data_IF_472871093796
#
_entry.id   IF_472871093796
#
_cell.length_a   1.000
_cell.length_b   1.000
_cell.length_c   1.000
_cell.angle_alpha   90.00
_cell.angle_beta   90.00
_cell.angle_gamma   90.00
#
_symmetry.space_group_name_H-M   'P 1'
#
loop_
_entity.id
_entity.type
_entity.pdbx_description
1 polymer ?
#
# COMPACT_ATOMS: atom_id res chain seq x y z
N UNK A 1 -3.73 17.56 -14.48
CA UNK A 1 -3.01 16.47 -13.13
C UNK A 1 -1.29 17.04 -13.25
N UNK A 2 -1.04 17.35 -12.15
CA UNK A 2 0.31 17.90 -11.80
C UNK A 2 1.20 16.85 -11.11
N UNK A 3 2.21 16.66 -11.59
CA UNK A 3 3.32 15.62 -10.99
C UNK A 3 4.52 16.49 -10.40
N UNK A 4 4.51 16.13 -9.14
CA UNK A 4 5.80 16.82 -8.30
C UNK A 4 6.72 15.51 -7.98
N UNK A 5 8.14 16.07 -7.84
CA UNK A 5 9.62 15.26 -7.45
C UNK A 5 9.64 15.96 -6.70
N UNK A 6 10.44 15.07 -5.45
CA UNK A 6 10.77 15.48 -4.21
C UNK A 6 12.01 14.06 -4.19
N UNK A 7 13.47 15.49 -4.13
CA UNK A 7 14.78 15.00 -3.62
C UNK A 7 15.15 14.98 -2.55
N UNK A 8 15.78 13.95 -1.97
CA UNK A 8 17.00 14.12 -0.61
C UNK A 8 18.20 15.49 -1.92
N UNK A 9 18.06 17.00 -1.08
CA UNK A 9 18.75 17.96 -1.66
C UNK A 9 20.87 17.74 -1.97
N UNK A 10 21.35 17.12 -0.76
CA UNK A 10 22.52 16.67 -0.81
C UNK A 10 22.87 15.61 -1.54
N UNK A 11 22.22 14.29 -1.73
CA UNK A 11 22.33 13.31 -2.32
C UNK A 11 21.86 13.57 -3.62
N UNK A 12 20.89 14.21 -4.17
CA UNK A 12 20.66 14.12 -5.36
C UNK A 12 19.54 12.67 -5.69
N UNK A 13 19.34 12.10 -5.03
CA UNK A 13 18.71 10.91 -5.54
C UNK A 13 16.92 11.22 -5.23
N UNK A 14 16.27 10.71 -6.19
CA UNK A 14 14.61 11.36 -5.90
C UNK A 14 13.95 10.13 -4.77
N UNK A 15 13.26 10.64 -4.02
CA UNK A 15 12.82 10.29 -2.93
C UNK A 15 11.13 9.83 -2.68
N UNK A 16 10.56 10.54 -3.61
CA UNK A 16 9.11 10.95 -3.70
C UNK A 16 8.73 11.24 -4.90
N UNK A 17 7.67 11.10 -5.59
CA UNK A 17 6.67 11.41 -6.88
C UNK A 17 5.54 11.58 -6.50
N UNK A 18 4.78 12.66 -6.50
CA UNK A 18 3.14 12.98 -6.09
C UNK A 18 2.41 13.23 -7.23
N UNK A 19 1.37 12.86 -7.39
CA UNK A 19 0.38 13.76 -8.45
C UNK A 19 -0.66 14.06 -7.80
N UNK A 20 -0.97 15.28 -8.44
CA UNK A 20 -1.91 16.36 -7.73
C UNK A 20 -2.71 16.78 -8.57
N UNK A 21 -4.50 16.79 -8.29
CA UNK A 21 -5.36 17.29 -8.85
C UNK A 21 -5.16 19.28 -9.01
N UNK A 22 -6.27 19.79 -9.58
CA UNK A 22 -6.32 21.08 -10.05
C UNK A 22 -6.44 22.06 -8.23
N UNK A 23 -6.69 21.58 -7.83
CA UNK A 23 -6.83 21.13 -5.78
C UNK A 23 -6.14 21.20 -5.04
N UNK A 24 -4.71 21.19 -5.65
CA UNK A 24 -3.63 20.48 -5.12
C UNK A 24 -3.79 18.98 -4.64
N UNK A 25 -5.03 18.37 -4.13
CA UNK A 25 -4.77 17.34 -3.28
C UNK A 25 -4.21 15.79 -4.27
N UNK A 26 -3.51 14.61 -3.54
CA UNK A 26 -3.35 14.00 -4.11
C UNK A 26 -3.91 13.13 -4.58
N UNK A 27 -4.11 12.80 -6.06
CA UNK A 27 -4.92 11.96 -6.95
C UNK A 27 -4.20 11.42 -8.52
N UNK A 28 -4.56 10.21 -8.63
CA UNK A 28 -4.39 9.76 -9.47
C UNK A 28 -5.69 8.39 -10.22
N UNK A 29 -5.69 8.85 -11.37
CA UNK A 29 -7.20 7.43 -12.05
C UNK A 29 -6.41 6.43 -12.46
N UNK A 30 -5.25 6.71 -12.86
CA UNK A 30 -4.59 5.55 -13.51
C UNK A 30 -3.10 4.59 -13.21
N UNK A 31 -2.83 5.08 -11.64
CA UNK A 31 -1.90 4.45 -11.02
C UNK A 31 -1.69 5.13 -9.51
N UNK A 32 -0.61 5.08 -8.78
CA UNK A 32 -0.97 5.55 -7.45
C UNK A 32 -0.27 6.91 -7.79
N UNK A 33 -1.10 7.50 -6.30
CA UNK A 33 -0.64 9.01 -6.55
C UNK A 33 0.38 9.25 -5.93
N UNK A 34 0.85 8.49 -4.72
CA UNK A 34 2.16 8.55 -4.04
C UNK A 34 2.88 7.68 -4.19
N UNK A 35 3.95 7.92 -4.89
CA UNK A 35 5.33 7.24 -4.91
C UNK A 35 6.49 7.61 -3.97
N UNK A 36 7.06 6.71 -3.12
CA UNK A 36 8.48 6.77 -2.64
C UNK A 36 9.51 5.74 -2.63
N UNK A 37 11.07 5.89 -2.69
CA UNK A 37 12.08 5.11 -3.35
C UNK A 37 12.73 5.31 -2.22
N UNK A 38 13.21 3.82 -1.60
CA UNK A 38 14.45 4.04 -1.62
C UNK A 38 15.84 4.66 -2.35
N UNK A 39 16.98 4.81 -1.49
CA UNK A 39 17.76 5.29 -2.09
C UNK A 39 18.35 4.67 -2.87
N UNK A 40 18.47 3.68 -3.41
CA UNK A 40 18.94 2.60 -4.55
C UNK A 40 18.08 3.22 -5.67
N UNK A 41 17.12 3.60 -5.31
CA UNK A 41 15.94 4.06 -6.71
C UNK A 41 14.45 3.38 -7.12
N UNK A 42 14.80 2.01 -6.42
CA UNK A 42 13.63 1.08 -5.98
C UNK A 42 12.69 1.61 -5.47
N UNK A 43 11.12 0.68 -5.77
CA UNK A 43 10.12 1.23 -5.10
C UNK A 43 10.17 1.24 -3.62
N UNK A 44 9.85 2.24 -3.13
CA UNK A 44 9.44 1.17 -1.25
C UNK A 44 7.93 1.70 -1.00
N UNK A 45 7.17 2.16 -1.64
CA UNK A 45 5.87 2.65 -1.20
C UNK A 45 4.98 3.34 -2.40
N UNK A 46 3.57 2.54 -2.76
CA UNK A 46 2.97 3.25 -3.42
C UNK A 46 1.44 3.07 -3.40
N UNK A 47 0.93 4.66 -3.02
CA UNK A 47 -0.18 4.88 -2.60
C UNK A 47 -1.15 5.03 -3.36
N UNK A 48 -2.72 5.03 -3.47
CA UNK A 48 -3.41 4.73 -4.55
C UNK A 48 -4.23 5.98 -3.46
N UNK A 49 -4.34 7.07 -4.40
CA UNK A 49 -5.82 8.24 -3.89
C UNK A 49 -6.33 9.06 -4.77
N UNK A 50 -7.77 9.26 -4.56
CA UNK A 50 -8.57 9.68 -5.65
C UNK A 50 -9.59 10.95 -4.68
N UNK A 51 -8.87 12.32 -5.38
CA UNK A 51 -9.02 13.43 -4.86
C UNK A 51 -8.96 13.69 -2.93
N UNK A 52 -7.74 13.24 -3.45
CA UNK A 52 -6.96 13.14 -1.82
C UNK A 52 -7.60 12.40 -0.55
N UNK A 53 -7.89 11.25 -1.01
CA UNK A 53 -9.03 10.14 -0.20
C UNK A 53 -7.82 8.58 -0.77
N UNK A 54 -7.22 8.13 0.35
CA UNK A 54 -6.89 6.66 -0.10
C UNK A 54 -7.66 5.55 -0.91
N UNK A 55 -7.32 5.33 -1.92
CA UNK A 55 -8.79 4.56 -2.42
C UNK A 55 -8.07 4.26 -3.68
N UNK A 56 -9.32 2.89 -4.50
CA UNK A 56 -8.53 1.69 -5.31
C UNK A 56 -9.64 0.99 -5.19
N UNK A 57 -10.36 0.72 -6.12
CA UNK A 57 -11.15 0.42 -6.34
C UNK A 57 -11.07 -1.81 -6.68
N UNK A 58 -10.21 -1.77 -7.57
CA UNK A 58 -9.37 -2.66 -8.34
C UNK A 58 -8.10 -3.31 -7.61
N UNK A 59 -7.69 -3.09 -6.32
CA UNK A 59 -6.81 -3.42 -5.95
C UNK A 59 -7.05 -2.94 -4.61
N UNK A 60 -5.19 -3.47 -3.54
CA UNK A 60 -4.85 -2.60 -3.26
C UNK A 60 -4.22 -0.91 -2.89
N UNK A 61 -4.81 -0.03 -2.18
CA UNK A 61 -4.70 1.25 -2.18
C UNK A 61 -3.24 1.72 -1.69
N UNK A 62 -2.82 0.63 -0.75
CA UNK A 62 -1.44 0.75 -0.57
C UNK A 62 -0.70 -0.54 -0.21
N UNK A 63 0.76 -0.16 -1.21
CA UNK A 63 1.52 -1.84 -0.91
C UNK A 63 3.08 -0.23 -0.90
N UNK A 64 3.93 -1.77 -0.27
CA UNK A 64 4.70 -1.36 0.71
C UNK A 64 5.85 -2.43 -0.31
N UNK A 65 6.92 -2.70 -0.49
CA UNK A 65 7.64 -3.44 -1.21
C UNK A 65 9.44 -3.62 -0.17
N UNK A 66 9.59 -4.60 0.22
CA UNK A 66 11.16 -4.76 0.43
C UNK A 66 12.25 -4.35 -0.58
N UNK A 67 13.25 -3.88 -0.27
CA UNK A 67 14.72 -3.39 -1.18
C UNK A 67 14.71 -4.57 -2.28
N UNK A 68 14.82 -5.87 -1.90
CA UNK A 68 14.80 -6.62 -2.51
C UNK A 68 14.05 -6.92 -3.95
N UNK A 69 12.82 -6.21 -3.92
CA UNK A 69 11.72 -6.35 -4.66
C UNK A 69 10.68 -6.74 -4.29
N UNK A 70 10.53 -7.79 -3.39
CA UNK A 70 9.46 -8.17 -2.66
C UNK A 70 8.30 -7.06 -1.99
N UNK A 71 7.06 -7.54 -2.36
CA UNK A 71 6.13 -7.32 -1.70
C UNK A 71 6.08 -7.51 -0.05
N UNK A 72 6.17 -6.36 1.53
CA UNK A 72 6.09 -6.28 2.23
C UNK A 72 4.66 -6.48 2.73
N UNK A 73 3.71 -5.83 2.45
CA UNK A 73 2.45 -5.38 2.82
C UNK A 73 1.31 -4.56 1.46
N UNK A 74 0.12 -5.41 1.78
CA UNK A 74 -0.86 -4.57 0.75
C UNK A 74 -1.87 -4.28 1.80
N UNK A 75 -2.21 -3.38 1.44
CA UNK A 75 -3.87 -2.45 2.24
C UNK A 75 -4.88 -2.47 1.57
N UNK A 76 -6.32 -2.38 1.37
CA UNK A 76 -7.31 -2.08 0.96
C UNK A 76 -7.91 -0.99 1.85
N UNK A 77 -8.17 -0.16 1.06
CA UNK A 77 -9.07 1.05 1.34
C UNK A 77 -9.64 1.58 -0.07
N UNK A 78 -10.93 2.46 0.51
CA UNK A 78 -11.94 2.57 -0.28
C UNK A 78 -12.28 4.25 0.89
N UNK A 79 -12.24 4.92 -0.11
CA UNK A 79 -12.69 6.53 0.75
C UNK A 79 -11.47 6.76 1.52
N UNK A 80 -10.57 6.21 2.02
CA UNK A 80 -9.79 6.59 3.33
C UNK A 80 -10.60 5.42 4.27
N UNK A 81 -10.99 4.69 3.91
CA UNK A 81 -11.34 3.97 5.00
C UNK A 81 -10.89 2.53 4.59
N UNK A 82 -10.62 1.41 5.73
CA UNK A 82 -9.98 0.59 5.62
C UNK A 82 -11.08 -0.85 5.19
N UNK A 83 -11.13 -1.39 3.68
CA UNK A 83 -12.64 -2.47 3.38
C UNK A 83 -11.83 -3.71 2.42
N UNK A 84 -12.44 -4.36 2.67
CA UNK A 84 -12.20 -5.47 1.84
C UNK A 84 -12.86 -5.30 0.52
N UNK A 85 -12.22 -5.56 -0.70
CA UNK A 85 -12.84 -5.37 -2.15
C UNK A 85 -13.23 -6.66 -2.36
N UNK A 86 -13.17 -7.71 -1.38
CA UNK A 86 -13.38 -9.53 -2.28
C UNK A 86 -14.36 -9.71 -0.95
N UNK A 87 -15.03 -10.89 -1.29
CA UNK A 87 -16.19 -11.83 0.04
C UNK A 87 -15.52 -12.42 1.25
N UNK A 88 -14.35 -12.52 0.92
CA UNK A 88 -13.38 -13.14 1.98
C UNK A 88 -12.88 -12.20 3.13
N UNK A 89 -13.33 -10.89 3.21
CA UNK A 89 -13.08 -9.83 4.23
C UNK A 89 -11.75 -9.27 4.73
N UNK A 90 -10.96 -9.70 3.82
CA UNK A 90 -9.28 -9.82 3.78
C UNK A 90 -9.24 -7.91 3.76
N UNK A 91 -8.33 -7.25 4.63
CA UNK A 91 -8.49 -5.88 4.52
C UNK A 91 -6.65 -5.53 4.21
N UNK A 92 -5.77 -6.45 4.75
CA UNK A 92 -4.27 -6.54 4.77
C UNK A 92 -3.49 -7.99 4.55
N UNK A 93 -2.64 -8.21 4.15
CA UNK A 93 -1.56 -9.09 4.05
C UNK A 93 -0.32 -8.29 4.15
N UNK A 94 0.56 -8.57 5.10
CA UNK A 94 2.22 -9.11 5.16
C UNK A 94 2.52 -10.13 4.97
N UNK A 95 3.98 -9.91 4.22
CA UNK A 95 4.70 -10.94 4.07
C UNK A 95 5.69 -10.53 4.65
N UNK A 96 7.02 -11.55 4.63
CA UNK A 96 8.40 -12.18 4.93
C UNK A 96 9.40 -11.67 3.96
N UNK A 97 10.05 -11.23 4.17
CA UNK A 97 11.69 -10.66 2.63
C UNK A 97 11.32 -11.93 1.86
N UNK A 98 11.33 -13.12 2.26
CA UNK A 98 11.60 -14.56 1.30
C UNK A 98 9.95 -14.56 0.84
N UNK A 99 9.04 -13.33 0.52
CA UNK A 99 7.59 -13.84 -0.37
C UNK A 99 6.75 -14.74 0.48
N UNK A 100 6.83 -15.33 1.24
CA UNK A 100 5.71 -15.71 1.99
C UNK A 100 5.13 -14.78 2.89
N UNK A 101 4.05 -15.21 3.12
CA UNK A 101 2.46 -14.59 4.22
C UNK A 101 3.42 -14.47 5.13
N UNK A 102 3.24 -13.35 6.15
CA UNK A 102 3.77 -13.35 7.35
C UNK A 102 2.22 -13.17 8.66
N UNK A 103 1.66 -12.27 8.08
CA UNK A 103 0.36 -12.06 8.67
C UNK A 103 -0.93 -11.85 7.58
N UNK A 104 -2.41 -12.35 7.87
CA UNK A 104 -3.47 -11.86 6.93
C UNK A 104 -4.59 -11.07 8.24
N UNK A 105 -4.92 -9.77 7.53
CA UNK A 105 -6.18 -9.37 9.01
C UNK A 105 -7.18 -9.46 8.31
N UNK A 106 -8.50 -9.61 8.51
CA UNK A 106 -9.62 -9.85 8.28
C UNK A 106 -10.74 -9.11 8.93
N UNK A 107 -11.09 -8.31 8.06
CA UNK A 107 -12.38 -7.28 8.97
C UNK A 107 -13.84 -7.69 8.14
N UNK A 108 -14.58 -7.87 9.23
CA UNK A 108 -16.03 -8.13 8.69
C UNK A 108 -16.53 -6.75 8.74
N UNK A 109 -17.09 -5.71 8.15
CA UNK A 109 -17.87 -4.49 8.36
C UNK A 109 -19.01 -4.75 8.78
N UNK A 110 -19.77 -5.90 8.52
CA UNK A 110 -21.16 -5.73 9.12
C UNK A 110 -21.30 -6.31 10.57
N UNK A 111 -20.68 -7.22 11.07
CA UNK A 111 -20.56 -7.37 12.03
C UNK A 111 -19.23 -7.16 13.14
N UNK A 112 -18.63 -6.13 12.80
CA UNK A 112 -17.18 -5.27 13.42
C UNK A 112 -15.70 -6.03 14.05
N UNK A 113 -16.36 -7.29 13.16
CA UNK A 113 -15.19 -8.64 13.84
C UNK A 113 -13.97 -8.29 13.14
N UNK A 114 -12.96 -8.45 14.02
CA UNK A 114 -11.28 -8.61 12.82
C UNK A 114 -10.51 -10.13 13.52
N UNK A 115 -10.36 -10.77 12.52
CA UNK A 115 -9.77 -11.87 12.79
C UNK A 115 -8.42 -11.92 11.84
N UNK A 116 -7.27 -12.22 12.45
CA UNK A 116 -5.78 -12.01 12.14
C UNK A 116 -5.24 -12.94 12.33
N UNK A 117 -4.24 -13.59 11.46
CA UNK A 117 -3.72 -15.23 11.12
C UNK A 117 -2.29 -14.86 10.88
N UNK A 118 -1.18 -15.43 12.05
CA UNK A 118 0.10 -15.08 11.66
C UNK A 118 0.66 -16.64 11.30
N UNK A 119 1.73 -16.37 10.42
CA UNK A 119 2.42 -17.36 9.83
C UNK A 119 3.69 -17.36 10.29
N UNK A 120 4.63 -18.36 10.24
CA UNK A 120 5.99 -18.60 10.40
C UNK A 120 6.88 -18.29 9.05
N UNK A 121 8.30 -18.01 8.98
CA UNK A 121 8.95 -18.03 8.00
C UNK A 121 8.57 -19.04 6.61
N UNK A 122 8.00 -20.48 7.25
CA UNK A 122 8.25 -21.98 6.70
C UNK A 122 6.30 -21.98 5.70
N UNK A 123 5.92 -21.20 5.99
CA UNK A 123 4.15 -20.78 5.70
C UNK A 123 3.66 -21.90 6.34
N UNK A 124 3.45 -21.64 8.03
CA UNK A 124 2.96 -22.76 8.96
C UNK A 124 2.57 -21.47 9.97
N UNK A 125 0.76 -22.25 10.30
CA UNK A 125 0.22 -20.98 10.91
C UNK A 125 1.16 -20.99 12.82
N UNK A 126 0.94 -19.99 13.26
CA UNK A 126 1.39 -19.95 14.98
C UNK A 126 0.42 -19.10 15.08
N UNK A 127 -0.56 -18.80 15.17
CA UNK A 127 -1.63 -17.94 15.92
C UNK A 127 -2.93 -17.77 14.65
#
# INVERSE_FOLDING_TARGET
>A
MKKEYYSNGRKKYLTEVHYLNENGKLNNENGPARITFYKSGKVEMEEYYINGKQHNENGPALIKYYENGNIRLYQYFLNNEVQPLNEKNLVCIEYYENGKVRNELYYNKETNETKNIMYNEDGKIIK
#
